data_IF_656075392859
#
_entry.id   IF_656075392859
#
_cell.length_a   1.000
_cell.length_b   1.000
_cell.length_c   1.000
_cell.angle_alpha   90.00
_cell.angle_beta   90.00
_cell.angle_gamma   90.00
#
_symmetry.space_group_name_H-M   'P 1'
#
loop_
_entity.id
_entity.type
_entity.pdbx_description
1 polymer ?
#
# COMPACT_ATOMS: atom_id res chain seq x y z
N UNK A 1 24.34 8.34 12.54
CA UNK A 1 23.97 8.63 10.98
C UNK A 1 22.66 8.81 10.75
N UNK A 2 22.31 9.74 9.62
CA UNK A 2 20.69 9.75 9.71
C UNK A 2 20.19 9.33 8.50
N UNK A 3 18.77 8.73 9.16
CA UNK A 3 18.18 7.55 8.11
C UNK A 3 16.81 7.97 7.74
N UNK A 4 16.63 8.23 6.56
CA UNK A 4 15.28 8.88 6.28
C UNK A 4 14.52 7.67 5.64
N UNK A 5 13.03 7.60 6.38
CA UNK A 5 12.26 6.40 6.11
C UNK A 5 11.40 6.87 4.99
N UNK A 6 11.19 6.66 4.33
CA UNK A 6 10.02 7.38 2.98
C UNK A 6 8.38 6.21 3.11
N UNK A 7 7.78 6.04 4.33
CA UNK A 7 6.69 5.73 4.16
C UNK A 7 5.65 6.24 5.12
N UNK A 8 4.63 5.76 4.78
CA UNK A 8 3.32 6.36 5.41
C UNK A 8 3.36 5.77 7.30
N UNK A 9 2.71 6.33 7.91
CA UNK A 9 3.07 5.73 9.46
C UNK A 9 2.01 4.94 9.83
N UNK A 10 1.99 4.54 10.57
CA UNK A 10 0.78 3.67 11.31
C UNK A 10 -0.40 4.24 11.72
N UNK A 11 -1.47 3.70 11.86
CA UNK A 11 -2.53 4.12 12.74
C UNK A 11 -2.05 5.27 14.09
N UNK A 12 -2.44 6.09 14.12
CA UNK A 12 -2.18 7.27 15.08
C UNK A 12 -2.14 6.83 16.30
N UNK A 13 -2.65 5.79 16.88
CA UNK A 13 -2.98 5.17 18.34
C UNK A 13 -2.18 4.04 18.34
N UNK A 14 -0.65 3.63 17.87
CA UNK A 14 -0.24 2.20 17.58
C UNK A 14 1.46 3.00 18.46
N UNK A 15 1.54 4.08 19.11
CA UNK A 15 2.61 4.15 19.35
C UNK A 15 3.98 4.37 18.58
N UNK A 16 5.02 4.85 19.30
CA UNK A 16 6.46 5.36 18.36
C UNK A 16 6.04 4.32 17.41
N UNK A 17 6.97 4.73 16.05
CA UNK A 17 6.66 3.46 14.50
C UNK A 17 8.26 2.66 14.34
N UNK A 18 8.09 1.77 14.36
CA UNK A 18 8.62 0.67 15.24
C UNK A 18 10.34 0.45 14.56
N UNK A 19 9.75 1.23 13.07
CA UNK A 19 11.25 1.07 12.29
C UNK A 19 11.97 2.48 13.12
N UNK A 20 11.66 3.28 13.42
CA UNK A 20 12.00 4.36 14.15
C UNK A 20 12.89 4.01 15.85
N UNK A 21 12.01 3.35 16.51
CA UNK A 21 12.51 2.24 17.19
C UNK A 21 13.46 1.85 17.30
N UNK A 22 13.49 1.05 16.50
CA UNK A 22 14.48 -0.47 15.97
C UNK A 22 16.09 0.30 15.58
N UNK A 23 15.76 1.02 14.71
CA UNK A 23 16.99 1.87 13.91
C UNK A 23 17.94 2.87 15.71
N UNK A 24 16.68 3.20 15.97
CA UNK A 24 16.95 4.05 17.66
C UNK A 24 18.10 3.23 18.27
N UNK A 25 17.95 2.05 18.36
CA UNK A 25 17.98 0.84 19.79
C UNK A 25 19.68 1.10 19.41
N UNK A 26 19.93 0.69 18.05
CA UNK A 26 21.46 0.95 17.01
C UNK A 26 22.11 2.37 16.78
N UNK A 27 21.36 3.32 17.48
CA UNK A 27 22.48 4.62 17.64
C UNK A 27 22.31 5.27 16.28
N UNK A 28 21.31 4.84 15.33
CA UNK A 28 20.58 5.86 14.19
C UNK A 28 19.80 6.75 14.23
N UNK A 29 19.64 8.24 13.94
CA UNK A 29 18.86 9.20 14.17
C UNK A 29 17.88 8.93 12.49
N UNK A 30 16.64 8.37 12.98
CA UNK A 30 15.74 8.12 12.07
C UNK A 30 14.86 8.82 11.82
N UNK A 31 14.64 9.32 10.55
CA UNK A 31 13.37 10.11 10.52
C UNK A 31 12.42 9.73 9.45
N UNK A 32 11.08 10.09 9.82
CA UNK A 32 10.03 9.28 8.99
C UNK A 32 9.06 10.08 8.08
N UNK A 33 8.81 10.33 6.84
CA UNK A 33 8.29 11.06 6.28
C UNK A 33 7.37 10.10 5.26
N UNK A 34 5.81 11.09 5.41
CA UNK A 34 4.75 10.08 4.62
C UNK A 34 5.13 10.71 3.23
N UNK A 35 4.79 9.66 2.67
CA UNK A 35 4.94 10.33 1.04
C UNK A 35 4.01 9.59 0.51
N UNK A 36 2.71 8.40 0.46
CA UNK A 36 1.26 8.03 0.04
C UNK A 36 -0.16 9.31 0.57
N UNK A 37 -0.44 10.17 -0.51
CA UNK A 37 -2.26 9.94 0.02
C UNK A 37 -2.87 9.46 -0.51
N UNK A 38 -4.35 9.53 -0.48
CA UNK A 38 -5.28 9.18 -1.71
C UNK A 38 -6.29 9.77 -1.83
N UNK A 39 -6.65 9.90 -2.82
CA UNK A 39 -7.42 11.03 -3.61
C UNK A 39 -8.75 10.02 -3.93
N UNK A 40 -9.78 11.05 -3.91
CA UNK A 40 -10.96 10.51 -4.23
C UNK A 40 -11.40 10.91 -6.06
N UNK A 41 -11.91 10.25 -7.05
CA UNK A 41 -11.51 9.92 -8.30
C UNK A 41 -13.13 9.75 -8.89
N UNK A 42 -13.43 10.33 -10.00
CA UNK A 42 -14.98 9.69 -10.22
C UNK A 42 -16.13 9.90 -10.01
N UNK A 43 -16.01 10.76 -8.49
CA UNK A 43 -17.52 11.10 -8.03
C UNK A 43 -19.06 11.27 -8.48
N UNK A 44 -18.78 12.09 -9.64
CA UNK A 44 -19.69 12.41 -10.38
C UNK A 44 -20.28 11.05 -11.10
N UNK A 45 -19.29 10.30 -11.70
CA UNK A 45 -19.73 8.86 -12.28
C UNK A 45 -20.39 7.99 -11.62
N UNK A 46 -19.55 7.57 -10.42
CA UNK A 46 -20.16 6.87 -8.99
C UNK A 46 -21.70 7.61 -8.95
N UNK A 47 -21.96 8.87 -8.69
CA UNK A 47 -23.53 8.82 -7.97
C UNK A 47 -23.80 8.77 -9.62
N UNK A 48 -23.82 8.99 -11.11
CA UNK A 48 -24.86 9.15 -11.63
C UNK A 48 -24.85 7.28 -12.06
N UNK A 49 -24.34 6.05 -11.56
CA UNK A 49 -24.52 5.14 -11.25
C UNK A 49 -25.09 4.86 -10.54
N UNK A 50 -25.24 5.47 -8.95
CA UNK A 50 -25.85 4.74 -7.79
C UNK A 50 -27.54 5.69 -8.23
N UNK A 51 -27.21 6.28 -9.49
CA UNK A 51 -28.93 6.79 -9.38
C UNK A 51 -29.74 6.16 -10.50
N UNK A 52 -28.69 4.83 -10.99
CA UNK A 52 -29.35 4.32 -11.85
C UNK A 52 -29.38 2.36 -11.26
N UNK A 53 -29.78 2.07 -10.25
CA UNK A 53 -29.85 0.77 -9.75
C UNK A 53 -30.66 0.01 -10.75
N UNK A 54 -31.33 0.13 -11.29
CA UNK A 54 -31.87 -0.67 -12.37
C UNK A 54 -31.19 -1.58 -13.33
N UNK A 55 -30.19 -0.97 -13.67
CA UNK A 55 -28.80 -0.90 -14.28
C UNK A 55 -28.14 -2.41 -13.51
N UNK A 56 -28.09 -2.41 -12.33
CA UNK A 56 -27.39 -3.26 -11.78
C UNK A 56 -27.82 -4.36 -11.05
N UNK A 57 -27.53 -5.63 -10.54
CA UNK A 57 -27.97 -6.82 -9.42
C UNK A 57 -27.38 -6.79 -8.61
N UNK A 58 -26.41 -5.62 -7.82
CA UNK A 58 -25.74 -5.02 -6.61
C UNK A 58 -24.67 -4.35 -6.62
N UNK A 59 -24.39 -4.18 -5.28
CA UNK A 59 -23.41 -3.29 -5.10
C UNK A 59 -22.07 -4.59 -4.55
N UNK A 60 -20.66 -3.74 -4.60
CA UNK A 60 -19.22 -4.99 -3.95
C UNK A 60 -19.13 -3.43 -3.35
N UNK A 61 -18.31 -3.89 -1.97
CA UNK A 61 -17.31 -3.19 -1.41
C UNK A 61 -16.61 -3.64 -0.77
N UNK A 62 -14.84 -3.90 -1.33
CA UNK A 62 -13.59 -4.33 -0.36
C UNK A 62 -12.90 -3.37 0.23
N UNK A 63 -12.97 -2.26 0.21
CA UNK A 63 -12.71 -1.29 1.18
C UNK A 63 -13.38 0.32 1.75
N UNK A 64 -13.33 0.18 2.68
CA UNK A 64 -13.43 1.19 3.55
C UNK A 64 -13.78 2.68 2.81
N UNK A 65 -12.88 3.09 2.06
CA UNK A 65 -12.51 4.27 0.81
C UNK A 65 -13.62 3.74 -0.08
N UNK A 66 -14.30 3.01 -0.40
CA UNK A 66 -14.87 3.03 -1.62
C UNK A 66 -16.06 3.70 -1.21
N UNK A 67 -16.50 3.51 0.21
CA UNK A 67 -17.59 3.65 0.88
C UNK A 67 -18.08 5.60 1.20
N UNK A 68 -16.15 5.59 1.41
CA UNK A 68 -16.37 6.93 1.82
C UNK A 68 -16.85 7.55 0.65
N UNK A 69 -16.48 7.45 -0.80
CA UNK A 69 -16.05 7.98 -1.91
C UNK A 69 -17.62 8.07 -1.81
N UNK A 70 -18.70 7.25 -1.55
CA UNK A 70 -20.29 7.39 -1.61
C UNK A 70 -20.59 8.25 -0.97
N UNK A 71 -20.35 8.51 0.52
CA UNK A 71 -20.60 9.77 1.68
C UNK A 71 -20.24 10.82 0.59
N UNK A 72 -19.32 11.12 0.11
CA UNK A 72 -18.91 12.34 -0.24
C UNK A 72 -19.87 12.64 -2.05
N UNK A 73 -19.68 11.17 -2.46
CA UNK A 73 -21.31 11.66 -3.39
C UNK A 73 -22.18 12.65 -3.28
N UNK A 74 -22.68 12.17 -1.95
CA UNK A 74 -23.85 12.00 -0.80
C UNK A 74 -23.63 13.36 -0.39
N UNK A 75 -22.35 14.15 -0.08
CA UNK A 75 -22.26 15.24 0.45
C UNK A 75 -23.36 16.75 -0.14
N UNK A 76 -23.97 16.35 -1.47
CA UNK A 76 -24.55 17.47 -2.11
C UNK A 76 -25.94 17.16 -1.80
N UNK A 77 -26.29 18.12 -1.18
CA UNK A 77 -27.90 18.06 -0.60
C UNK A 77 -28.95 17.63 -2.04
N UNK A 78 -28.97 17.92 -2.86
CA UNK A 78 -29.67 17.28 -3.84
C UNK A 78 -29.28 15.89 -4.33
N UNK A 79 -28.03 15.34 -4.10
CA UNK A 79 -27.59 13.77 -3.92
C UNK A 79 -28.24 13.37 -2.78
N UNK A 80 -28.06 13.68 -1.73
CA UNK A 80 -28.85 13.49 -0.53
C UNK A 80 -29.82 12.93 -0.20
N UNK A 81 -30.93 13.81 -0.71
CA UNK A 81 -32.34 14.10 -0.72
C UNK A 81 -32.71 12.91 -1.82
N UNK A 82 -32.13 12.64 -3.22
CA UNK A 82 -32.63 11.78 -3.75
C UNK A 82 -31.88 10.21 -3.66
N UNK A 83 -30.82 10.46 -2.97
CA UNK A 83 -30.31 8.81 -2.14
C UNK A 83 -31.74 8.47 -0.72
N UNK A 84 -31.81 9.55 0.16
CA UNK A 84 -32.44 9.05 1.43
C UNK A 84 -34.54 8.98 0.86
N UNK A 85 -34.58 9.72 -0.26
CA UNK A 85 -36.31 9.60 -0.56
C UNK A 85 -36.20 8.36 -1.61
N UNK A 86 -35.37 7.89 -2.34
CA UNK A 86 -35.72 6.74 -3.12
C UNK A 86 -34.65 5.76 -3.26
N UNK A 87 -33.68 6.32 -3.82
CA UNK A 87 -32.61 5.41 -4.24
C UNK A 87 -32.05 4.31 -2.99
N UNK A 88 -31.61 4.86 -1.91
CA UNK A 88 -31.06 4.36 -0.73
C UNK A 88 -32.11 2.82 -0.82
N UNK A 89 -33.76 3.00 -0.36
CA UNK A 89 -34.61 1.82 -0.62
C UNK A 89 -34.83 0.87 -2.03
N UNK A 90 -34.21 1.20 -3.36
CA UNK A 90 -33.94 0.41 -4.23
C UNK A 90 -32.86 -0.06 -4.72
N UNK A 91 -32.15 0.20 -3.42
CA UNK A 91 -30.57 -0.70 -3.13
C UNK A 91 -30.66 -1.68 -2.44
N UNK A 92 -31.46 -1.26 -1.12
CA UNK A 92 -31.67 -2.40 -0.01
C UNK A 92 -32.47 -4.12 -0.69
N UNK A 93 -33.38 -3.41 -1.92
CA UNK A 93 -33.74 -4.55 -2.96
C UNK A 93 -32.69 -5.23 -3.91
N UNK A 94 -31.55 -4.74 -3.92
CA UNK A 94 -30.43 -5.28 -4.02
C UNK A 94 -29.40 -6.64 -3.55
N UNK A 95 -28.14 -7.05 -3.77
CA UNK A 95 -27.55 -7.41 -2.96
C UNK A 95 -26.20 -6.63 -2.74
N UNK A 96 -25.72 -6.29 -1.70
CA UNK A 96 -24.75 -5.41 -1.12
C UNK A 96 -23.47 -6.28 -0.68
N UNK A 97 -22.44 -6.36 -1.05
CA UNK A 97 -20.88 -7.27 -1.14
C UNK A 97 -20.41 -6.44 0.07
N UNK A 98 -19.84 -7.45 0.80
CA UNK A 98 -18.71 -6.39 1.99
C UNK A 98 -17.66 -7.43 1.90
N UNK A 99 -15.85 -7.05 2.42
CA UNK A 99 -15.51 -7.60 2.85
C UNK A 99 -15.03 -6.82 3.83
N UNK A 100 -15.09 -7.59 5.16
CA UNK A 100 -14.64 -7.33 6.46
C UNK A 100 -15.87 -6.24 7.42
N UNK A 101 -15.53 -6.27 8.45
CA UNK A 101 -16.52 -5.65 9.60
C UNK A 101 -16.31 -4.05 9.19
N UNK A 102 -15.45 -3.66 9.27
CA UNK A 102 -14.86 -2.09 8.76
C UNK A 102 -16.10 -1.24 8.04
N UNK A 103 -15.62 -2.21 6.91
CA UNK A 103 -16.12 -1.59 5.55
C UNK A 103 -17.91 -1.89 5.55
N UNK A 104 -18.47 -3.27 6.36
CA UNK A 104 -19.98 -3.41 6.44
C UNK A 104 -20.73 -2.14 7.59
N UNK A 105 -19.98 -1.76 8.40
CA UNK A 105 -20.26 -0.54 9.26
C UNK A 105 -20.33 0.79 8.43
N UNK A 106 -19.25 1.08 7.68
CA UNK A 106 -19.55 2.20 6.80
C UNK A 106 -20.69 1.80 6.00
N UNK A 107 -20.98 0.88 5.28
CA UNK A 107 -22.12 0.22 4.40
C UNK A 107 -23.39 0.73 4.88
N UNK A 108 -23.59 0.11 6.82
CA UNK A 108 -25.03 0.77 7.53
C UNK A 108 -24.98 1.78 7.07
N UNK A 109 -24.10 2.29 7.65
CA UNK A 109 -24.36 4.11 7.97
C UNK A 109 -24.55 4.90 6.40
N UNK A 110 -24.82 4.38 5.64
CA UNK A 110 -25.11 4.68 4.00
C UNK A 110 -26.78 4.43 4.13
N UNK A 111 -27.05 3.17 5.41
CA UNK A 111 -28.20 2.87 5.35
C UNK A 111 -28.62 1.85 4.17
N UNK A 112 -27.45 1.01 3.64
CA UNK A 112 -27.37 -0.46 2.99
C UNK A 112 -27.48 -1.32 4.00
N UNK A 113 -28.01 -2.67 3.68
CA UNK A 113 -27.93 -3.72 4.46
C UNK A 113 -26.26 -4.69 4.05
N UNK A 114 -25.54 -4.86 4.33
CA UNK A 114 -24.06 -5.76 3.72
C UNK A 114 -24.30 -6.86 3.78
N UNK A 115 -23.54 -7.98 3.22
CA UNK A 115 -23.47 -9.48 3.48
C UNK A 115 -22.01 -9.11 2.95
N UNK A 116 -21.54 -10.91 3.84
CA UNK A 116 -20.29 -10.83 3.40
C UNK A 116 -19.21 -10.50 3.96
N UNK A 117 -19.49 -9.64 4.87
CA UNK A 117 -18.48 -9.31 5.84
C UNK A 117 -17.49 -10.14 6.58
N UNK A 118 -17.70 -11.68 6.76
CA UNK A 118 -17.49 -12.68 7.68
C UNK A 118 -16.36 -13.72 6.50
N UNK A 119 -16.55 -13.21 5.48
CA UNK A 119 -15.65 -13.76 4.43
C UNK A 119 -14.07 -13.23 4.65
N UNK A 120 -13.74 -12.05 4.94
CA UNK A 120 -12.41 -12.10 5.34
C UNK A 120 -11.49 -11.61 4.31
N UNK A 121 -11.54 -11.79 3.26
CA UNK A 121 -10.94 -11.66 2.06
C UNK A 121 -11.57 -11.87 0.93
N UNK A 122 -11.20 -10.99 0.04
CA UNK A 122 -11.71 -10.71 -1.39
C UNK A 122 -12.03 -12.34 -2.63
N UNK A 123 -11.20 -13.12 -2.16
CA UNK A 123 -11.08 -14.80 -2.79
C UNK A 123 -12.15 -15.36 -2.43
N UNK A 124 -12.63 -15.39 -0.92
CA UNK A 124 -13.91 -15.20 -0.11
C UNK A 124 -15.06 -15.37 -0.59
N UNK A 125 -14.98 -14.23 -0.64
CA UNK A 125 -15.75 -12.98 -0.89
C UNK A 125 -16.38 -13.85 -2.31
N UNK A 126 -15.80 -13.54 -3.67
CA UNK A 126 -15.76 -13.91 -4.65
C UNK A 126 -16.72 -15.40 -4.52
N UNK A 127 -16.19 -16.44 -4.20
CA UNK A 127 -16.70 -17.62 -4.19
C UNK A 127 -18.32 -17.79 -3.23
N UNK A 128 -18.62 -16.77 -1.87
CA UNK A 128 -19.72 -16.40 -1.74
C UNK A 128 -20.95 -15.65 -2.74
N UNK A 129 -20.39 -14.51 -3.29
CA UNK A 129 -20.95 -14.20 -4.48
C UNK A 129 -21.47 -14.70 -5.88
N UNK A 130 -20.44 -15.90 -5.67
CA UNK A 130 -20.64 -17.27 -7.26
C UNK A 130 -21.84 -18.23 -6.32
N UNK A 131 -21.92 -18.41 -5.36
CA UNK A 131 -23.03 -19.11 -4.29
C UNK A 131 -24.29 -18.36 -4.24
N UNK A 132 -24.56 -16.76 -4.57
CA UNK A 132 -25.82 -16.39 -4.61
C UNK A 132 -26.28 -15.78 -5.59
N UNK A 133 -25.25 -14.99 -6.28
CA UNK A 133 -25.52 -14.97 -7.90
C UNK A 133 -25.64 -15.90 -8.69
N UNK A 134 -26.51 -15.64 -9.65
CA UNK A 134 -26.86 -16.47 -11.23
C UNK A 134 -26.18 -16.01 -12.40
N UNK A 135 -25.06 -16.97 -12.80
CA UNK A 135 -24.51 -16.07 -13.84
C UNK A 135 -25.30 -15.64 -15.15
N UNK A 136 -24.68 -14.41 -16.39
CA UNK A 136 -25.01 -13.86 -16.72
C UNK A 136 -26.54 -13.39 -16.40
N UNK A 137 -26.64 -12.82 -14.99
CA UNK A 137 -27.19 -11.57 -14.68
C UNK A 137 -27.05 -10.45 -14.51
N UNK A 138 -27.99 -9.34 -14.09
CA UNK A 138 -27.30 -7.94 -14.09
C UNK A 138 -26.19 -7.42 -13.18
N UNK A 139 -25.30 -7.10 -14.23
CA UNK A 139 -24.18 -6.22 -13.66
C UNK A 139 -23.50 -5.74 -12.09
N UNK A 140 -22.73 -6.53 -11.67
CA UNK A 140 -22.99 -5.98 -10.36
C UNK A 140 -21.76 -4.91 -10.33
N UNK A 141 -21.76 -3.37 -9.61
CA UNK A 141 -21.72 -2.34 -9.82
C UNK A 141 -20.27 -2.70 -8.58
N UNK A 142 -18.98 -2.34 -8.63
CA UNK A 142 -17.78 -2.48 -7.97
C UNK A 142 -17.01 -1.24 -7.95
N UNK A 143 -17.02 -0.53 -6.90
CA UNK A 143 -16.63 0.93 -6.46
C UNK A 143 -15.04 0.18 -6.20
N UNK A 144 -14.01 0.46 -6.62
CA UNK A 144 -13.00 0.36 -6.24
C UNK A 144 -11.73 1.02 -6.04
N UNK A 145 -10.53 0.22 -5.99
CA UNK A 145 -9.41 1.12 -5.90
C UNK A 145 -9.00 1.07 -7.50
N UNK A 146 -7.74 1.90 -7.63
CA UNK A 146 -6.98 1.95 -9.25
C UNK A 146 -5.99 0.31 -8.82
N UNK A 147 -6.09 -0.30 -8.28
CA UNK A 147 -5.11 -1.82 -8.38
C UNK A 147 -5.78 -2.83 -8.87
N UNK A 148 -4.68 -2.68 -10.04
CA UNK A 148 -4.89 -3.80 -11.54
C UNK A 148 -4.69 -5.47 -10.68
N UNK A 149 -4.68 -5.48 -9.85
CA UNK A 149 -4.33 -7.19 -9.37
C UNK A 149 -5.63 -7.47 -8.03
N UNK A 150 -6.75 -6.84 -8.08
CA UNK A 150 -8.01 -7.75 -7.83
C UNK A 150 -8.09 -8.80 -8.09
N UNK A 151 -8.41 -9.84 -6.59
CA UNK A 151 -8.49 -11.08 -7.23
C UNK A 151 -10.56 -11.54 -7.57
N UNK A 152 -10.88 -10.64 -6.65
CA UNK A 152 -12.46 -10.52 -6.96
C UNK A 152 -12.63 -10.57 -8.56
N UNK A 153 -12.69 -9.55 -9.53
CA UNK A 153 -13.16 -9.07 -10.50
C UNK A 153 -12.35 -10.64 -11.57
N UNK A 154 -11.17 -11.08 -11.44
CA UNK A 154 -11.07 -12.16 -12.31
C UNK A 154 -11.70 -13.63 -11.95
N UNK A 155 -12.08 -13.90 -10.39
CA UNK A 155 -12.77 -15.04 -10.22
C UNK A 155 -14.14 -14.76 -10.67
N UNK A 156 -14.99 -13.54 -10.56
CA UNK A 156 -16.42 -13.45 -11.46
C UNK A 156 -16.59 -13.26 -12.53
N UNK A 157 -15.38 -13.03 -13.16
CA UNK A 157 -15.79 -13.11 -14.75
C UNK A 157 -15.49 -14.65 -15.25
N UNK A 158 -14.43 -15.18 -14.55
CA UNK A 158 -14.24 -16.74 -14.28
C UNK A 158 -15.69 -17.59 -14.61
N UNK A 159 -16.57 -17.40 -13.41
CA UNK A 159 -17.95 -17.89 -12.94
C UNK A 159 -18.93 -17.45 -13.97
N UNK A 160 -19.07 -16.25 -15.06
CA UNK A 160 -19.93 -15.74 -16.02
C UNK A 160 -20.71 -14.63 -15.16
N UNK A 161 -20.26 -14.14 -14.11
CA UNK A 161 -20.75 -13.04 -13.47
C UNK A 161 -20.19 -11.69 -13.64
N UNK A 162 -21.64 -11.09 -14.25
CA UNK A 162 -20.97 -9.08 -14.74
C UNK A 162 -20.28 -8.59 -13.63
N UNK A 163 -19.56 -7.72 -13.90
CA UNK A 163 -19.02 -6.96 -12.97
C UNK A 163 -18.44 -5.76 -13.91
N UNK A 164 -19.02 -4.66 -13.07
CA UNK A 164 -18.45 -3.50 -13.82
C UNK A 164 -17.88 -2.55 -12.45
N UNK A 165 -16.62 -2.54 -13.24
CA UNK A 165 -15.73 -1.59 -11.97
C UNK A 165 -15.72 -0.24 -12.46
N UNK A 166 -15.11 0.75 -11.32
CA UNK A 166 -15.35 2.22 -11.07
C UNK A 166 -14.41 2.18 -10.26
N UNK A 167 -13.35 2.75 -10.65
CA UNK A 167 -12.38 3.63 -9.94
C UNK A 167 -12.78 4.51 -9.38
N UNK A 168 -13.07 4.50 -7.70
CA UNK A 168 -13.00 5.66 -7.22
C UNK A 168 -11.98 6.43 -6.19
N UNK A 169 -11.41 5.95 -5.94
CA UNK A 169 -10.03 6.24 -5.17
C UNK A 169 -8.77 5.80 -5.87
N UNK A 170 -8.05 6.51 -5.84
CA UNK A 170 -6.47 6.19 -6.29
C UNK A 170 -5.30 6.28 -4.95
N UNK A 171 -4.33 5.62 -5.34
CA UNK A 171 -2.99 6.30 -4.31
C UNK A 171 -2.71 7.58 -5.16
N UNK A 172 -2.49 8.51 -4.44
CA UNK A 172 -1.58 10.34 -4.50
C UNK A 172 -0.59 10.51 -3.82
N UNK A 173 0.54 11.62 -4.36
CA UNK A 173 1.44 12.06 -3.50
C UNK A 173 0.97 12.37 -2.06
N UNK A 174 1.51 12.83 -1.27
CA UNK A 174 1.21 12.78 0.10
C UNK A 174 1.31 14.54 0.05
N UNK A 175 0.73 15.56 -0.17
CA UNK A 175 0.62 16.85 -0.51
C UNK A 175 1.59 17.39 0.23
N UNK A 176 1.98 17.67 1.58
CA UNK A 176 2.93 18.18 1.72
C UNK A 176 4.32 17.67 1.76
N UNK A 177 4.78 16.29 0.80
CA UNK A 177 5.78 15.23 0.86
C UNK A 177 6.86 16.45 0.26
N UNK A 178 6.82 17.24 -0.43
CA UNK A 178 7.93 18.33 -1.45
C UNK A 178 8.42 19.14 -0.24
N UNK A 179 7.29 19.75 0.43
CA UNK A 179 7.98 20.59 1.28
C UNK A 179 8.65 19.85 2.65
N UNK A 180 7.80 18.42 3.38
CA UNK A 180 9.01 17.71 4.07
C UNK A 180 9.79 17.60 4.02
N UNK A 181 10.18 17.27 2.46
CA UNK A 181 11.39 16.70 1.97
C UNK A 181 12.35 18.40 2.15
N UNK A 182 12.17 18.71 1.44
CA UNK A 182 12.80 20.32 1.94
C UNK A 182 13.39 20.49 3.18
N UNK A 183 12.48 20.49 4.31
CA UNK A 183 12.72 20.85 5.35
C UNK A 183 13.61 19.83 5.82
N UNK A 184 13.39 18.64 5.73
CA UNK A 184 14.80 17.99 6.26
C UNK A 184 15.99 18.09 5.50
N UNK A 185 16.13 18.08 4.20
CA UNK A 185 17.27 18.39 3.64
C UNK A 185 17.89 19.61 3.96
N UNK A 186 17.00 20.72 4.88
CA UNK A 186 17.43 21.79 4.56
C UNK A 186 18.15 21.80 6.32
N UNK A 187 17.33 21.08 7.17
CA UNK A 187 17.86 21.26 8.86
C UNK A 187 18.50 20.00 9.00
N UNK A 188 18.31 19.08 8.44
CA UNK A 188 19.05 17.77 8.96
C UNK A 188 20.26 17.44 7.79
N UNK A 189 20.63 18.13 7.23
CA UNK A 189 21.38 17.25 5.60
C UNK A 189 20.98 16.93 5.26
N UNK A 190 22.47 16.12 4.71
CA UNK A 190 22.34 14.87 3.69
C UNK A 190 21.89 13.78 4.56
N UNK A 191 21.14 12.43 4.11
CA UNK A 191 20.88 11.51 4.95
C UNK A 191 22.10 10.40 4.90
N UNK A 192 22.70 9.36 5.44
CA UNK A 192 23.25 8.31 5.10
C UNK A 192 22.37 7.24 4.05
N UNK A 193 21.58 6.92 4.41
CA UNK A 193 21.00 5.73 3.14
C UNK A 193 19.03 6.89 3.70
N UNK A 194 18.61 5.95 3.02
CA UNK A 194 17.17 6.61 2.44
C UNK A 194 16.31 5.07 2.00
N UNK A 195 15.04 4.67 2.67
CA UNK A 195 14.61 3.57 3.17
C UNK A 195 12.91 3.56 2.12
N UNK A 196 12.60 3.41 1.05
CA UNK A 196 11.02 3.27 0.40
C UNK A 196 10.84 1.88 0.67
N UNK A 197 9.50 2.29 1.18
CA UNK A 197 8.03 1.09 1.64
C UNK A 197 7.20 0.71 0.37
N UNK A 198 7.55 1.56 -0.84
CA UNK A 198 6.66 1.33 -1.62
C UNK A 198 7.52 1.46 -3.33
N UNK A 199 6.53 0.93 -4.46
CA UNK A 199 7.21 1.29 -5.61
C UNK A 199 6.43 3.45 -6.02
N UNK A 200 5.30 3.01 -5.24
CA UNK A 200 4.64 4.35 -5.71
C UNK A 200 5.75 5.57 -4.75
N UNK A 201 6.14 5.18 -3.78
CA UNK A 201 6.87 5.78 -2.54
C UNK A 201 8.15 6.24 -3.95
N UNK A 202 8.65 5.33 -4.54
CA UNK A 202 10.38 5.64 -5.01
C UNK A 202 9.85 6.90 -5.95
N UNK A 203 8.43 5.97 -7.07
CA UNK A 203 7.79 7.16 -7.83
C UNK A 203 6.88 8.71 -7.74
N UNK A 204 7.01 8.94 -6.42
CA UNK A 204 6.83 10.36 -6.03
C UNK A 204 7.80 11.17 -5.68
N UNK A 205 9.14 10.40 -4.94
CA UNK A 205 10.06 11.12 -3.99
C UNK A 205 10.93 11.59 -4.87
N UNK A 206 11.20 10.51 -6.19
CA UNK A 206 13.30 10.39 -6.29
C UNK A 206 13.21 11.58 -7.18
N UNK A 207 12.04 12.70 -7.62
CA UNK A 207 12.97 13.39 -8.60
C UNK A 207 12.83 14.53 -7.92
N UNK A 208 12.44 14.37 -6.42
CA UNK A 208 12.48 15.61 -5.32
C UNK A 208 13.80 15.85 -5.01
N UNK A 209 14.18 14.15 -4.51
CA UNK A 209 15.59 13.88 -3.59
C UNK A 209 16.91 14.17 -4.72
N UNK A 210 16.75 13.92 -5.93
CA UNK A 210 17.27 14.02 -6.70
C UNK A 210 17.94 15.78 -7.01
N UNK A 211 16.72 16.26 -6.79
CA UNK A 211 17.28 17.81 -6.67
C UNK A 211 17.67 18.59 -5.58
N UNK A 212 16.99 17.28 -4.40
CA UNK A 212 18.11 17.47 -3.21
C UNK A 212 19.27 17.64 -2.90
N UNK A 213 19.39 16.30 -3.18
CA UNK A 213 20.33 15.92 -3.06
C UNK A 213 21.96 16.25 -3.98
N UNK A 214 21.62 16.53 -4.87
CA UNK A 214 22.68 17.12 -6.29
C UNK A 214 23.50 16.34 -6.61
N UNK A 215 24.80 16.52 -6.64
CA UNK A 215 26.11 15.67 -7.07
C UNK A 215 26.21 14.95 -6.10
N UNK A 216 25.79 15.01 -4.79
CA UNK A 216 26.33 13.82 -3.48
C UNK A 216 24.96 13.05 -3.27
N UNK A 217 24.25 12.55 -4.74
CA UNK A 217 23.32 11.26 -4.67
C UNK A 217 24.09 10.17 -4.55
N UNK A 218 25.59 9.59 -4.98
CA UNK A 218 26.16 8.73 -4.71
C UNK A 218 26.45 8.53 -3.61
N UNK A 219 26.48 9.24 -2.69
CA UNK A 219 26.77 9.38 -1.07
C UNK A 219 26.01 8.41 -0.22
N UNK A 220 24.64 8.54 -1.09
CA UNK A 220 23.23 8.40 -0.55
C UNK A 220 23.42 6.31 -0.95
N UNK A 221 22.84 5.68 0.54
CA UNK A 221 22.59 4.30 0.24
C UNK A 221 20.94 4.45 0.34
N UNK A 222 20.66 3.37 -1.43
CA UNK A 222 18.90 3.53 -1.46
C UNK A 222 18.79 2.19 -0.94
N UNK A 223 17.69 2.13 -0.07
CA UNK A 223 17.17 0.52 0.42
C UNK A 223 16.06 0.71 0.19
N UNK A 224 15.05 -0.09 -0.43
CA UNK A 224 13.46 -0.73 -0.91
C UNK A 224 13.01 -1.78 -0.22
N UNK A 225 12.15 -1.63 0.45
CA UNK A 225 11.28 -2.88 1.36
C UNK A 225 9.92 -3.01 0.46
N UNK A 226 9.62 -4.05 -0.26
CA UNK A 226 9.18 -4.59 -1.02
C UNK A 226 7.97 -5.54 -0.21
N UNK A 227 7.17 -5.07 0.56
CA UNK A 227 6.14 -6.21 1.42
C UNK A 227 5.79 -7.57 0.46
N UNK A 228 6.14 -8.52 1.21
CA UNK A 228 6.01 -9.84 0.84
C UNK A 228 4.77 -10.05 2.14
N UNK A 229 3.24 -10.61 1.52
CA UNK A 229 2.11 -10.55 2.10
C UNK A 229 2.57 -11.78 3.19
N UNK A 230 3.53 -11.96 3.99
CA UNK A 230 3.22 -13.09 5.28
C UNK A 230 4.23 -12.57 6.10
N UNK A 231 3.94 -12.55 7.09
CA UNK A 231 3.94 -12.50 8.97
C UNK A 231 4.66 -10.76 9.06
N UNK A 232 3.69 -9.61 9.34
CA UNK A 232 4.38 -8.59 9.87
C UNK A 232 5.42 -8.51 10.72
N UNK A 233 5.65 -9.33 11.84
CA UNK A 233 6.54 -9.25 13.02
C UNK A 233 7.93 -9.86 12.76
N UNK A 234 8.04 -10.95 11.94
CA UNK A 234 9.46 -11.28 11.76
C UNK A 234 10.37 -10.99 10.49
N UNK A 235 9.08 -9.88 9.39
CA UNK A 235 9.58 -9.17 8.80
C UNK A 235 10.00 -8.05 9.07
N UNK A 236 9.36 -7.11 9.81
CA UNK A 236 10.50 -6.06 10.38
C UNK A 236 11.53 -5.64 11.26
N UNK A 237 11.60 -6.77 12.21
CA UNK A 237 13.21 -7.10 12.31
C UNK A 237 14.24 -7.92 11.71
N UNK A 238 13.81 -8.28 10.45
CA UNK A 238 14.97 -8.97 9.38
C UNK A 238 14.75 -7.89 8.35
N UNK A 239 14.42 -6.63 8.33
CA UNK A 239 14.19 -5.39 6.92
C UNK A 239 15.17 -4.59 8.33
N UNK A 240 14.86 -4.19 9.40
CA UNK A 240 15.75 -3.61 10.33
C UNK A 240 16.94 -4.01 9.94
N UNK A 241 17.72 -5.21 10.47
CA UNK A 241 18.37 -6.36 10.21
C UNK A 241 19.56 -5.75 8.67
N UNK A 242 18.34 -5.81 7.51
CA UNK A 242 18.88 -5.68 6.48
C UNK A 242 19.06 -4.06 6.42
N UNK A 243 18.38 -2.93 7.19
CA UNK A 243 18.68 -1.43 7.01
C UNK A 243 20.39 -1.40 7.66
N UNK A 244 20.52 -1.49 8.77
CA UNK A 244 21.75 -2.09 9.93
C UNK A 244 22.85 -2.80 9.00
N UNK A 245 22.65 -3.46 8.32
CA UNK A 245 23.93 -4.29 7.00
C UNK A 245 24.10 -3.16 5.77
N UNK A 246 23.06 -2.60 5.67
CA UNK A 246 23.38 -1.48 4.57
C UNK A 246 23.51 -0.21 5.25
N UNK A 247 23.69 0.34 6.30
CA UNK A 247 23.85 1.03 7.04
C UNK A 247 25.47 0.80 7.34
N UNK A 248 25.81 -0.25 7.91
CA UNK A 248 27.28 -0.57 8.75
C UNK A 248 28.27 -1.33 7.43
N UNK A 249 27.32 -1.63 6.27
CA UNK A 249 28.64 -1.57 4.85
C UNK A 249 29.12 0.11 5.10
N UNK A 250 28.64 0.53 5.76
CA UNK A 250 29.59 2.61 5.35
C UNK A 250 30.91 2.30 6.17
N UNK A 251 31.03 1.37 7.47
CA UNK A 251 31.94 1.82 8.16
C UNK A 251 33.21 0.63 7.68
N UNK A 252 32.65 -0.26 6.77
CA UNK A 252 33.91 -0.91 6.29
C UNK A 252 35.11 -0.73 5.17
N UNK A 253 35.97 -0.41 5.08
CA UNK A 253 37.14 0.00 4.37
C UNK A 253 38.23 -1.76 3.86
N UNK A 254 37.55 -2.72 4.49
CA UNK A 254 38.64 -4.05 4.04
C UNK A 254 38.08 -4.58 3.24
N UNK A 255 39.45 -4.44 1.80
CA UNK A 255 39.43 -5.27 0.80
C UNK A 255 38.91 -7.14 1.34
N UNK A 256 37.84 -7.60 1.31
CA UNK A 256 37.47 -8.83 1.31
C UNK A 256 36.07 -8.66 0.47
N UNK A 257 36.32 -8.62 -0.63
CA UNK A 257 35.14 -9.58 -1.48
C UNK A 257 33.90 -9.48 -1.91
N UNK A 258 32.99 -8.08 -2.29
CA UNK A 258 31.62 -8.64 -2.48
C UNK A 258 31.08 -9.93 -3.20
N UNK A 259 32.10 -10.93 -3.68
CA UNK A 259 31.71 -12.31 -4.24
C UNK A 259 31.73 -13.20 -3.05
N UNK A 260 31.69 -13.13 -1.42
CA UNK A 260 31.32 -14.28 -0.85
C UNK A 260 29.48 -13.63 -0.53
N UNK A 261 29.25 -12.07 -0.38
CA UNK A 261 27.70 -11.90 -0.38
C UNK A 261 27.03 -12.23 -1.64
N UNK A 262 27.57 -12.38 -2.86
CA UNK A 262 26.97 -12.64 -4.19
C UNK A 262 26.23 -14.23 -4.12
N UNK A 263 26.81 -15.20 -3.12
CA UNK A 263 26.56 -16.33 -3.09
C UNK A 263 25.19 -16.50 -2.37
N UNK A 264 25.04 -15.64 -1.30
CA UNK A 264 23.61 -15.67 -0.48
C UNK A 264 22.43 -15.24 -1.16
N UNK A 265 22.51 -14.34 -2.20
CA UNK A 265 21.33 -13.64 -2.03
C UNK A 265 20.68 -14.57 -3.61
N UNK A 266 20.88 -15.67 -4.08
CA UNK A 266 20.20 -16.44 -5.32
C UNK A 266 19.00 -16.96 -4.85
N UNK A 267 18.08 -15.95 -4.91
CA UNK A 267 16.68 -16.82 -5.86
C UNK A 267 15.76 -15.79 -5.43
N UNK A 268 15.64 -14.91 -6.82
CA UNK A 268 13.95 -14.24 -7.20
C UNK A 268 14.15 -13.98 -9.11
N UNK A 269 13.69 -14.98 -9.32
CA UNK A 269 13.28 -14.90 -11.38
C UNK A 269 12.23 -14.12 -11.08
N UNK A 270 11.85 -12.83 -11.23
CA UNK A 270 10.76 -11.87 -11.90
C UNK A 270 10.88 -10.68 -11.83
N UNK A 271 12.34 -9.87 -11.27
CA UNK A 271 12.58 -8.12 -10.80
C UNK A 271 13.04 -7.49 -12.11
N UNK A 272 13.44 -7.86 -13.29
CA UNK A 272 14.28 -6.83 -14.06
C UNK A 272 13.89 -5.44 -14.48
N UNK A 273 12.74 -5.31 -14.00
CA UNK A 273 12.04 -4.08 -14.61
C UNK A 273 12.08 -2.95 -13.14
N UNK A 274 12.35 -3.02 -11.72
CA UNK A 274 12.49 -2.12 -11.02
C UNK A 274 13.75 -1.89 -10.46
N UNK A 275 15.13 -2.66 -10.48
CA UNK A 275 16.25 -2.32 -10.03
C UNK A 275 16.98 -1.07 -10.77
N UNK A 276 16.33 -0.88 -12.28
CA UNK A 276 16.96 0.00 -13.34
C UNK A 276 16.81 1.58 -12.93
N UNK A 277 15.56 2.11 -12.35
CA UNK A 277 14.91 3.27 -11.64
C UNK A 277 16.05 3.84 -11.17
N UNK A 278 16.45 3.18 -9.96
CA UNK A 278 17.29 3.76 -9.15
C UNK A 278 18.69 4.12 -9.29
N UNK A 279 19.23 3.07 -10.00
CA UNK A 279 20.37 2.53 -10.35
C UNK A 279 21.15 3.85 -11.88
N UNK A 280 19.83 3.56 -12.75
CA UNK A 280 19.83 5.00 -13.55
C UNK A 280 19.85 6.49 -13.16
N UNK A 281 19.45 6.61 -11.79
CA UNK A 281 19.44 7.73 -11.31
C UNK A 281 20.27 8.19 -10.49
N UNK A 282 21.65 7.03 -10.40
CA UNK A 282 23.12 7.17 -9.55
C UNK A 282 23.19 6.79 -8.10
N UNK A 283 22.16 6.18 -7.81
CA UNK A 283 21.88 5.75 -6.36
C UNK A 283 22.48 4.31 -6.55
N UNK A 284 23.16 3.76 -5.28
CA UNK A 284 23.52 2.33 -4.88
C UNK A 284 22.52 1.95 -4.24
N UNK A 285 21.63 0.65 -5.08
CA UNK A 285 20.44 0.23 -4.42
C UNK A 285 20.84 -0.90 -3.93
N UNK A 286 20.34 -1.41 -2.44
CA UNK A 286 20.61 -2.81 -1.89
C UNK A 286 18.94 -3.06 -1.84
N UNK A 287 18.69 -3.89 -2.47
CA UNK A 287 17.53 -4.56 -2.71
C UNK A 287 17.07 -5.88 -1.66
N UNK A 288 16.22 -6.10 -0.60
CA UNK A 288 15.87 -7.34 0.34
C UNK A 288 14.39 -7.89 -0.43
N UNK A 289 14.50 -8.78 -0.74
CA UNK A 289 13.47 -9.68 -0.34
C UNK A 289 13.32 -11.01 0.87
N UNK A 290 11.85 -10.72 1.43
CA UNK A 290 12.29 -10.98 2.47
C UNK A 290 11.62 -13.03 2.42
N UNK A 291 11.92 -13.90 1.47
CA UNK A 291 11.83 -15.01 1.20
C UNK A 291 12.72 -15.79 1.87
N UNK A 292 13.28 -15.33 2.21
CA UNK A 292 14.66 -16.63 3.17
C UNK A 292 13.78 -17.69 3.88
N UNK A 293 13.51 -18.71 3.95
CA UNK A 293 12.91 -20.00 4.81
C UNK A 293 14.28 -20.62 5.58
N UNK A 294 15.73 -20.44 5.00
CA UNK A 294 16.83 -20.65 5.31
C UNK A 294 17.53 -19.50 6.58
N UNK A 295 17.86 -19.94 7.97
CA UNK A 295 18.72 -19.84 8.76
C UNK A 295 17.86 -19.35 10.10
N UNK A 296 18.17 -20.52 11.14
CA UNK A 296 18.65 -19.83 12.33
C UNK A 296 19.94 -19.19 12.27
N UNK A 297 19.41 -18.56 12.78
CA UNK A 297 20.72 -17.22 13.39
C UNK A 297 21.00 -17.77 14.85
N UNK A 298 21.72 -18.43 14.93
CA UNK A 298 22.46 -19.14 16.19
C UNK A 298 23.33 -17.99 16.99
N UNK A 299 22.76 -17.52 17.85
CA UNK A 299 23.24 -16.36 18.85
C UNK A 299 24.55 -17.04 19.84
N UNK A 300 25.26 -17.53 19.41
CA UNK A 300 26.53 -18.74 19.99
C UNK A 300 27.56 -18.10 19.77
N UNK A 301 28.48 -17.13 20.91
CA UNK A 301 29.73 -16.54 20.84
C UNK A 301 30.19 -16.11 22.07
N UNK A 302 30.55 -16.93 22.53
CA UNK A 302 31.13 -16.58 23.98
C UNK A 302 32.17 -15.41 24.14
N UNK A 303 32.30 -14.77 25.02
CA UNK A 303 33.61 -13.34 25.44
C UNK A 303 34.24 -14.57 26.31
N UNK A 304 36.09 -14.46 24.96
CA UNK A 304 36.94 -14.41 25.49
C UNK A 304 38.03 -13.22 24.83
#
# INVERSE_FOLDING_TARGET
MKVLLLKDPKERDSGPDPYIQELGSYGFEATLIPVLSFEFVSLQSLFEKLSHPECYGGLIFTSPRAVEAVKLCLKENSKNEAWTKSLKQKWNAKSTYVVGKATASLVEEIGLAPQGEKCGNAEKLAGYICSKETPNSSSLLFPCGALKREVLPTVLKEKGILLESLTVYQTAQHPNLQESLKNYFSQQGMPASIAFFSPSGVKFCLQHIQKFSGNFADQIKVTSILRCEERERNSQSRICVALLHAVAATNWTGHRSLAHWKKNCRSATSDSLRSTVLEDAGYSLLSFSTDDRSSEWDCGGRVE
#
